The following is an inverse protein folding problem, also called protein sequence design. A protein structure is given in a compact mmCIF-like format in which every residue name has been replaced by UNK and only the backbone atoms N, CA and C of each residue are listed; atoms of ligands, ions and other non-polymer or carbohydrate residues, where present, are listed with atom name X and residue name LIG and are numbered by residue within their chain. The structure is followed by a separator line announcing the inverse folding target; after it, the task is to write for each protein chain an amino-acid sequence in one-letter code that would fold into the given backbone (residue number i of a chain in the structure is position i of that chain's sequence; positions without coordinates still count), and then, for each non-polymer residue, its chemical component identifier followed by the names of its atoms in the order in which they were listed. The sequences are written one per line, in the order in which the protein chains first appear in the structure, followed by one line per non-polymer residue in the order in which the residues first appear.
data_IF_600500037132
#
_entry.id   IF_600500037132
#
_cell.length_a   1.000
_cell.length_b   1.000
_cell.length_c   1.000
_cell.angle_alpha   90.00
_cell.angle_beta   90.00
_cell.angle_gamma   90.00
#
_symmetry.space_group_name_H-M   'P 1'
#
loop_
_entity.id
_entity.type
_entity.pdbx_description
1 polymer ?
#
# COMPACT_ATOMS: atom_id res chain seq x y z
N UNK A 1 14.14 6.77 6.72
CA UNK A 1 13.17 7.42 6.89
C UNK A 1 12.90 8.60 8.25
N UNK A 2 12.12 9.23 8.59
CA UNK A 2 11.95 9.96 9.81
C UNK A 2 11.14 8.84 10.48
N UNK A 3 11.84 9.13 11.82
CA UNK A 3 11.85 8.27 13.02
C UNK A 3 10.46 8.37 13.68
N UNK A 4 9.58 8.09 13.27
CA UNK A 4 7.85 7.90 13.41
C UNK A 4 8.11 7.29 14.89
N UNK A 5 7.04 7.60 15.49
CA UNK A 5 6.46 6.55 17.11
C UNK A 5 6.17 5.39 16.14
N UNK A 6 6.30 3.78 17.04
CA UNK A 6 6.11 2.80 16.74
C UNK A 6 4.83 2.40 17.24
N UNK A 7 4.03 1.72 16.52
CA UNK A 7 2.61 1.64 16.52
C UNK A 7 2.74 -0.15 16.37
N UNK A 8 2.27 -0.72 17.67
CA UNK A 8 1.99 -2.33 17.02
C UNK A 8 0.97 -2.66 16.83
N UNK A 9 0.13 -3.49 15.66
CA UNK A 9 -0.92 -3.64 14.33
C UNK A 9 -0.82 -4.95 14.68
N UNK A 10 -1.41 -5.95 15.64
CA UNK A 10 -1.84 -7.24 15.48
C UNK A 10 -0.26 -7.85 15.47
N UNK A 11 0.23 -8.73 14.65
CA UNK A 11 1.69 -9.17 14.56
C UNK A 11 2.75 -8.28 13.94
N UNK A 12 2.57 -7.32 13.18
CA UNK A 12 2.95 -6.23 12.51
C UNK A 12 3.47 -4.81 13.66
N UNK A 13 4.50 -3.53 13.46
CA UNK A 13 4.69 -2.76 13.37
C UNK A 13 4.66 -1.92 12.40
N UNK A 14 3.79 -0.52 12.73
CA UNK A 14 4.45 0.61 11.81
C UNK A 14 4.97 1.60 12.48
N UNK A 15 5.32 2.38 11.77
CA UNK A 15 6.00 3.32 12.22
C UNK A 15 7.72 3.01 13.08
N UNK A 16 8.53 3.66 13.08
CA UNK A 16 9.65 3.17 14.27
C UNK A 16 11.07 2.60 13.48
N UNK A 17 11.09 2.78 12.24
CA UNK A 17 11.83 2.37 11.33
C UNK A 17 11.25 1.01 10.68
N UNK A 18 10.05 0.43 11.22
CA UNK A 18 9.40 -0.69 10.25
C UNK A 18 9.47 -0.36 9.30
N UNK A 19 9.57 -1.48 7.86
CA UNK A 19 9.34 -1.38 6.36
C UNK A 19 7.61 -1.05 6.52
N UNK A 20 7.60 -0.13 5.17
CA UNK A 20 6.70 0.44 4.94
C UNK A 20 5.24 -0.73 4.84
N UNK A 21 4.61 -1.01 5.31
CA UNK A 21 3.39 -1.87 5.22
C UNK A 21 2.53 -1.63 4.33
N UNK A 22 1.65 -2.68 3.31
CA UNK A 22 0.93 -2.72 2.59
C UNK A 22 -0.92 -2.84 3.07
N UNK A 23 -1.88 -2.09 2.92
CA UNK A 23 -3.01 -2.07 3.45
C UNK A 23 -4.07 -2.28 2.20
N UNK A 24 -4.98 -3.43 2.54
CA UNK A 24 -6.54 -3.38 1.45
C UNK A 24 -7.33 -3.42 2.18
N UNK A 25 -8.35 -3.26 1.91
CA UNK A 25 -9.83 -3.15 1.78
C UNK A 25 -10.59 -4.40 1.42
N UNK A 26 -11.66 -5.07 2.22
CA UNK A 26 -12.68 -5.92 1.45
C UNK A 26 -13.41 -5.11 0.94
N UNK A 27 -14.08 -5.66 -0.33
CA UNK A 27 -15.34 -4.99 -0.88
C UNK A 27 -16.44 -5.24 -1.15
N UNK A 28 -16.71 -6.74 -0.52
CA UNK A 28 -17.71 -7.79 -0.35
C UNK A 28 -18.50 -7.16 0.73
N UNK A 29 -19.50 -7.53 0.92
CA UNK A 29 -20.93 -6.82 2.17
C UNK A 29 -20.69 -7.49 3.45
N UNK A 30 -20.05 -6.73 4.39
CA UNK A 30 -19.80 -7.35 5.65
C UNK A 30 -20.49 -8.14 6.60
N UNK A 31 -21.99 -8.62 5.74
CA UNK A 31 -22.95 -9.47 6.05
C UNK A 31 -22.75 -11.41 5.41
N UNK A 32 -21.86 -11.22 3.87
CA UNK A 32 -21.28 -12.34 3.00
C UNK A 32 -19.48 -12.31 4.07
N UNK A 33 -20.08 -13.14 4.99
CA UNK A 33 -19.04 -13.56 5.49
C UNK A 33 -18.15 -14.49 5.06
N UNK A 34 -18.90 -15.11 4.41
CA UNK A 34 -18.03 -16.65 3.47
C UNK A 34 -16.85 -16.03 2.15
N UNK A 35 -17.95 -15.41 1.50
CA UNK A 35 -16.76 -14.58 -0.01
C UNK A 35 -16.15 -13.24 0.77
N UNK A 36 -16.27 -12.83 2.14
CA UNK A 36 -15.04 -11.82 2.73
C UNK A 36 -13.92 -12.79 3.11
N UNK A 37 -14.14 -14.36 3.79
CA UNK A 37 -13.20 -14.61 3.99
C UNK A 37 -12.62 -15.00 2.63
N UNK A 38 -13.06 -15.50 2.12
CA UNK A 38 -12.38 -15.61 0.29
C UNK A 38 -11.88 -14.78 -0.19
N UNK A 39 -12.27 -13.44 0.02
CA UNK A 39 -11.24 -12.56 -0.44
C UNK A 39 -10.30 -12.03 0.53
N UNK A 40 -10.70 -12.32 1.37
CA UNK A 40 -9.30 -11.80 2.58
C UNK A 40 -8.13 -12.82 2.05
N UNK A 41 -8.69 -13.95 2.01
CA UNK A 41 -7.38 -15.26 2.03
C UNK A 41 -6.55 -15.00 0.30
N UNK A 42 -7.72 -14.26 -0.71
CA UNK A 42 -6.76 -13.58 -1.69
C UNK A 42 -5.63 -12.80 -1.68
N UNK A 43 -6.21 -11.58 -0.70
CA UNK A 43 -5.40 -10.78 -0.22
C UNK A 43 -4.44 -11.18 0.50
N UNK A 44 -3.74 -11.95 1.36
CA UNK A 44 -2.91 -12.42 2.12
C UNK A 44 -2.09 -12.87 1.15
N UNK A 45 -2.62 -14.00 0.28
CA UNK A 45 -1.62 -14.75 -0.83
C UNK A 45 -1.38 -13.54 -1.56
N UNK A 46 -1.73 -12.57 -2.29
CA UNK A 46 -1.15 -11.63 -3.03
C UNK A 46 -0.19 -10.40 -2.45
N UNK A 47 0.13 -10.55 -0.64
CA UNK A 47 0.65 -10.65 -0.18
C UNK A 47 0.68 -8.79 0.66
N UNK A 48 -1.08 -8.97 0.68
CA UNK A 48 -1.64 -7.76 1.48
C UNK A 48 -0.92 -8.35 3.13
N UNK A 49 -0.43 -7.04 3.85
CA UNK A 49 0.06 -7.20 4.87
C UNK A 49 -1.26 -6.58 6.50
N UNK A 50 -2.08 -6.05 5.76
CA UNK A 50 -2.83 -5.43 6.88
C UNK A 50 -4.85 -5.31 5.67
N UNK A 51 -4.96 -6.16 6.48
CA UNK A 51 -7.06 -6.01 5.98
C UNK A 51 -7.36 -5.21 6.70
N UNK A 52 -8.34 -4.12 6.27
CA UNK A 52 -9.37 -3.11 6.64
C UNK A 52 -11.23 -3.68 6.12
N UNK A 53 -11.61 -3.75 6.77
CA UNK A 53 -13.02 -4.32 7.16
C UNK A 53 -14.17 -2.97 7.47
N UNK A 54 -15.27 -2.95 6.65
CA UNK A 54 -16.39 -2.09 7.14
C UNK A 54 -16.81 -2.36 7.91
N UNK A 55 -17.87 -1.78 9.21
CA UNK A 55 -18.19 -2.38 10.24
C UNK A 55 -19.62 -1.23 10.04
N UNK A 56 -20.42 -1.44 9.70
CA UNK A 56 -21.74 -0.58 9.72
C UNK A 56 -22.37 -0.74 10.40
N UNK A 57 -22.85 -2.24 11.08
CA UNK A 57 -23.94 -2.35 12.20
C UNK A 57 -23.05 -3.40 13.24
N UNK A 58 -23.98 -3.49 14.02
CA UNK A 58 -23.65 -4.89 14.83
C UNK A 58 -23.66 -6.50 14.36
N UNK A 59 -24.35 -6.53 12.97
CA UNK A 59 -24.33 -7.72 12.00
C UNK A 59 -22.51 -8.42 11.37
N UNK A 60 -22.12 -6.82 11.24
CA UNK A 60 -21.10 -7.20 10.61
C UNK A 60 -19.80 -6.88 11.38
N UNK A 61 -20.13 -7.42 13.07
CA UNK A 61 -19.04 -7.57 14.27
C UNK A 61 -18.53 -9.18 13.49
N UNK A 62 -19.79 -9.71 13.58
CA UNK A 62 -19.30 -11.49 13.25
C UNK A 62 -18.17 -11.90 12.58
N UNK A 63 -17.83 -10.50 11.59
CA UNK A 63 -16.43 -11.07 10.24
C UNK A 63 -15.36 -10.98 11.11
N UNK A 64 -14.86 -10.28 12.60
CA UNK A 64 -13.93 -9.65 13.31
C UNK A 64 -13.21 -11.41 13.09
N UNK A 65 -14.06 -12.18 13.80
CA UNK A 65 -13.17 -13.58 14.35
C UNK A 65 -13.37 -14.30 13.16
N UNK A 66 -14.33 -14.47 12.56
CA UNK A 66 -14.37 -15.31 11.09
C UNK A 66 -13.15 -14.71 10.41
N UNK A 67 -12.44 -13.78 10.61
CA UNK A 67 -11.28 -13.22 9.66
C UNK A 67 -10.15 -13.95 10.51
N UNK A 68 -10.00 -13.95 11.58
CA UNK A 68 -9.11 -14.27 12.33
C UNK A 68 -9.11 -15.41 12.73
N UNK A 69 -9.74 -16.37 12.23
CA UNK A 69 -9.88 -18.21 12.31
C UNK A 69 -8.58 -18.21 10.99
N UNK A 70 -9.07 -17.27 9.75
CA UNK A 70 -8.76 -17.72 8.57
C UNK A 70 -7.71 -16.87 7.89
N UNK A 71 -7.14 -16.27 8.76
CA UNK A 71 -6.00 -14.83 7.85
C UNK A 71 -5.24 -14.67 9.01
N UNK A 72 -3.98 -14.66 8.89
CA UNK A 72 -2.97 -14.07 9.86
C UNK A 72 -2.61 -12.97 9.79
N UNK A 73 -2.50 -12.01 9.07
CA UNK A 73 -2.35 -10.63 8.81
C UNK A 73 -3.61 -9.71 9.68
N UNK A 74 -2.94 -8.30 10.51
CA UNK A 74 -3.93 -8.08 11.53
C UNK A 74 -4.77 -7.47 10.37
N UNK A 75 -6.49 -7.12 10.95
CA UNK A 75 -7.65 -6.68 11.27
C UNK A 75 -8.05 -5.57 11.65
N UNK A 76 -8.48 -4.19 10.68
CA UNK A 76 -8.78 -3.08 10.68
C UNK A 76 -10.26 -2.93 10.60
N UNK A 77 -10.82 -2.57 11.45
CA UNK A 77 -12.02 -2.31 11.66
C UNK A 77 -12.76 -0.96 11.59
N UNK A 78 -12.93 -0.40 10.19
CA UNK A 78 -13.57 1.01 9.85
C UNK A 78 -14.85 1.78 10.45
N UNK A 79 -15.02 2.37 11.11
CA UNK A 79 -15.90 2.41 12.33
C UNK A 79 -16.21 4.78 11.59
N UNK A 80 -17.67 4.34 11.31
CA UNK A 80 -18.11 5.62 10.21
C UNK A 80 -18.43 6.61 11.24
N UNK A 81 -19.58 6.38 12.13
CA UNK A 81 -20.53 6.85 12.92
C UNK A 81 -20.65 6.65 14.61
N UNK A 82 -21.29 5.51 14.25
CA UNK A 82 -21.89 4.59 16.09
C UNK A 82 -20.16 4.41 16.61
N UNK A 83 -19.95 4.62 17.83
CA UNK A 83 -18.65 4.64 18.76
C UNK A 83 -19.08 2.83 19.57
N UNK A 84 -20.18 2.72 19.29
CA UNK A 84 -20.80 1.38 20.03
C UNK A 84 -19.76 0.01 19.18
N UNK A 85 -19.94 0.43 17.94
CA UNK A 85 -19.07 -0.74 16.96
C UNK A 85 -17.75 -0.92 17.34
N UNK A 86 -16.80 0.40 17.49
CA UNK A 86 -15.87 0.32 18.01
C UNK A 86 -15.63 -0.83 18.89
N UNK A 87 -16.32 -0.32 19.63
CA UNK A 87 -16.35 -1.09 21.31
C UNK A 87 -16.33 -2.52 21.03
N UNK A 88 -17.55 -2.82 20.77
CA UNK A 88 -17.48 -4.45 20.26
C UNK A 88 -16.43 -4.88 19.12
N UNK A 89 -16.22 -4.00 18.32
CA UNK A 89 -15.26 -4.49 17.22
C UNK A 89 -13.84 -4.53 18.35
N UNK A 90 -13.71 -4.00 19.01
CA UNK A 90 -12.27 -4.29 20.19
C UNK A 90 -12.74 -5.71 21.35
N UNK A 91 -13.67 -5.88 21.82
CA UNK A 91 -14.49 -6.90 22.04
C UNK A 91 -13.83 -8.14 21.29
N UNK A 92 -14.57 -8.12 19.73
CA UNK A 92 -14.41 -9.55 19.22
C UNK A 92 -12.78 -9.44 18.49
N UNK A 93 -11.87 -8.53 18.85
CA UNK A 93 -10.42 -8.89 18.66
C UNK A 93 -10.04 -8.33 17.82
N UNK A 94 -10.23 -7.08 17.03
CA UNK A 94 -10.06 -6.49 15.87
C UNK A 94 -8.60 -5.62 16.53
N UNK A 95 -7.45 -5.78 15.87
CA UNK A 95 -5.92 -5.64 15.53
C UNK A 95 -5.84 -4.37 15.84
N UNK A 96 -7.08 -3.38 14.98
CA UNK A 96 -6.59 -1.93 15.08
C UNK A 96 -8.14 -1.03 14.76
N UNK A 97 -8.61 0.06 15.30
CA UNK A 97 -9.93 0.69 15.01
C UNK A 97 -9.47 1.85 13.94
N UNK A 98 -9.87 2.39 12.87
CA UNK A 98 -9.82 3.45 12.58
C UNK A 98 -11.30 4.59 12.35
N UNK A 99 -10.96 5.40 12.77
CA UNK A 99 -12.37 6.81 12.93
C UNK A 99 -11.90 7.84 12.61
N UNK A 100 -13.35 8.69 12.19
CA UNK A 100 -12.65 9.54 12.14
C UNK A 100 -13.66 10.20 13.00
N UNK A 101 -13.36 10.80 14.65
CA UNK A 101 -13.14 11.49 15.59
C UNK A 101 -14.61 12.54 15.62
N UNK A 102 -14.40 13.46 14.44
CA UNK A 102 -15.38 14.72 14.10
C UNK A 102 -16.54 13.55 13.78
N UNK A 103 -16.88 11.97 13.32
CA UNK A 103 -17.92 11.48 12.92
C UNK A 103 -18.73 11.08 14.19
N UNK A 104 -18.34 10.64 14.78
CA UNK A 104 -18.25 9.97 16.21
C UNK A 104 -18.74 10.41 17.26
N UNK A 105 -18.81 11.87 17.10
CA UNK A 105 -19.54 13.38 17.60
C UNK A 105 -18.93 13.53 18.97
N UNK A 106 -19.57 13.42 20.00
CA UNK A 106 -19.08 14.15 21.53
C UNK A 106 -18.14 13.32 22.16
N UNK A 107 -16.85 14.40 22.65
CA UNK A 107 -16.20 13.66 23.50
C UNK A 107 -16.21 12.63 24.47
N UNK A 108 -17.24 12.34 25.25
CA UNK A 108 -17.92 11.39 25.78
C UNK A 108 -17.57 9.94 25.07
N UNK A 109 -17.95 10.05 23.77
CA UNK A 109 -17.79 8.68 23.26
C UNK A 109 -16.55 8.21 22.45
N UNK A 110 -15.83 9.32 21.95
CA UNK A 110 -13.99 9.58 21.87
C UNK A 110 -13.64 8.46 22.96
N UNK A 111 -13.82 9.55 24.15
CA UNK A 111 -13.04 8.66 25.58
C UNK A 111 -13.72 7.16 25.60
N UNK A 112 -15.07 7.12 25.38
CA UNK A 112 -15.32 5.76 25.29
C UNK A 112 -14.86 4.07 24.69
N UNK A 113 -14.25 4.90 22.97
CA UNK A 113 -13.48 4.41 22.08
C UNK A 113 -12.25 4.01 22.91
N UNK A 114 -11.11 5.10 23.43
CA UNK A 114 -10.11 4.89 24.13
C UNK A 114 -10.49 3.86 25.21
N UNK A 115 -11.41 4.20 26.25
CA UNK A 115 -11.06 3.65 27.38
C UNK A 115 -10.87 2.12 26.82
N UNK A 116 -12.17 1.66 25.81
CA UNK A 116 -11.84 0.04 25.25
C UNK A 116 -10.47 -0.25 24.53
N UNK A 117 -9.84 0.17 23.78
CA UNK A 117 -8.69 0.33 23.49
C UNK A 117 -7.48 0.41 24.02
N UNK A 118 -7.35 1.23 24.78
CA UNK A 118 -6.62 1.17 25.80
C UNK A 118 -5.63 -0.02 27.08
N UNK A 119 -7.04 -0.87 27.16
CA UNK A 119 -5.97 -1.91 28.36
C UNK A 119 -5.76 -3.21 27.30
N UNK A 120 -6.13 -3.21 26.12
CA UNK A 120 -5.93 -3.71 24.56
C UNK A 120 -4.82 -3.35 24.26
N UNK A 121 -4.22 -2.35 24.11
CA UNK A 121 -3.64 -1.43 23.38
C UNK A 121 -3.57 -1.39 21.78
N UNK A 122 -4.89 -1.23 21.36
CA UNK A 122 -5.46 -1.48 20.20
C UNK A 122 -5.04 -0.04 19.64
N UNK A 123 -4.14 0.17 18.47
CA UNK A 123 -4.09 1.60 18.14
C UNK A 123 -5.17 2.00 17.06
N UNK A 124 -5.68 3.53 17.29
CA UNK A 124 -6.24 4.14 16.68
C UNK A 124 -5.93 5.04 15.59
N UNK A 125 -6.72 4.51 14.28
CA UNK A 125 -6.31 5.78 13.27
C UNK A 125 -7.58 6.64 12.84
N UNK A 126 -6.69 7.35 13.16
CA UNK A 126 -7.65 9.15 12.93
C UNK A 126 -7.23 8.95 11.27
N UNK A 127 -8.55 9.08 10.67
CA UNK A 127 -8.62 9.10 8.96
C UNK A 127 -9.42 10.30 8.87
N UNK A 128 -8.91 11.30 8.35
CA UNK A 128 -9.80 12.64 8.03
C UNK A 128 -9.87 12.76 6.52
N UNK A 129 -10.49 12.71 6.17
CA UNK A 129 -11.07 13.15 4.14
C UNK A 129 -11.19 14.49 3.84
N UNK A 130 -11.24 14.87 2.82
CA UNK A 130 -11.55 16.18 2.12
C UNK A 130 -13.07 16.73 2.35
N UNK A 131 -14.01 15.53 2.69
CA UNK A 131 -15.46 15.56 2.61
C UNK A 131 -15.87 15.70 4.13
N UNK A 132 -15.03 15.64 5.30
CA UNK A 132 -15.24 15.21 6.74
C UNK A 132 -14.19 16.06 7.41
N UNK A 133 -13.73 17.19 6.97
CA UNK A 133 -13.41 18.40 7.17
C UNK A 133 -13.95 19.18 8.57
N UNK A 134 -14.02 19.45 9.84
CA UNK A 134 -15.11 19.81 10.91
C UNK A 134 -15.33 21.53 10.37
N UNK A 135 -16.87 22.08 10.50
CA UNK A 135 -17.60 22.86 10.13
C UNK A 135 -16.67 24.41 10.21
N UNK A 136 -16.06 24.39 11.85
CA UNK A 136 -15.55 25.28 12.01
C UNK A 136 -13.47 25.54 11.35
N UNK A 137 -12.98 24.56 11.07
CA UNK A 137 -11.98 24.52 10.35
C UNK A 137 -12.58 24.58 8.79
N UNK A 138 -13.36 24.31 8.43
CA UNK A 138 -13.61 24.65 7.12
C UNK A 138 -14.27 26.28 6.65
N UNK A 139 -14.64 27.01 8.09
CA UNK A 139 -14.61 28.36 8.23
C UNK A 139 -14.05 29.34 8.46
N UNK A 140 -12.43 28.37 8.80
CA UNK A 140 -11.20 29.14 9.27
C UNK A 140 -10.54 29.01 7.82
N UNK A 141 -10.52 28.03 6.88
CA UNK A 141 -9.74 28.16 5.44
C UNK A 141 -11.16 28.40 4.58
N UNK A 142 -12.11 28.36 4.11
CA UNK A 142 -12.97 28.40 3.16
C UNK A 142 -13.33 27.26 2.43
N UNK A 143 -11.64 26.04 2.34
CA UNK A 143 -12.22 25.09 1.34
C UNK A 143 -11.07 23.88 2.48
N UNK A 144 -11.43 22.17 2.27
CA UNK A 144 -10.66 21.41 2.74
C UNK A 144 -8.89 21.61 1.91
N UNK A 145 -8.30 22.91 2.40
CA UNK A 145 -6.82 22.73 2.22
C UNK A 145 -6.05 21.96 2.16
N UNK A 146 -4.67 22.02 2.23
CA UNK A 146 -3.62 21.05 3.14
C UNK A 146 -3.64 21.64 4.68
N UNK A 147 -3.71 22.98 4.93
CA UNK A 147 -3.60 23.20 6.31
C UNK A 147 -4.81 22.62 6.66
N UNK A 148 -6.48 22.84 6.30
CA UNK A 148 -7.15 22.04 6.93
C UNK A 148 -7.11 21.20 7.12
N UNK A 149 -6.97 20.23 6.41
CA UNK A 149 -6.79 18.72 6.42
C UNK A 149 -5.68 18.51 7.70
N UNK A 150 -4.73 18.90 7.70
CA UNK A 150 -3.42 19.27 9.23
C UNK A 150 -4.15 19.30 10.12
N UNK A 151 -4.70 20.55 10.06
CA UNK A 151 -5.28 20.85 11.71
C UNK A 151 -6.22 20.06 12.31
N UNK A 152 -7.03 19.42 11.38
CA UNK A 152 -7.94 18.26 11.47
C UNK A 152 -7.17 17.47 11.65
N UNK A 153 -6.55 16.41 11.53
CA UNK A 153 -6.22 15.60 11.86
C UNK A 153 -5.30 15.37 13.35
N UNK A 154 -4.59 16.72 13.31
CA UNK A 154 -3.65 16.87 14.36
C UNK A 154 -4.74 17.53 15.83
N UNK A 155 -5.96 18.29 15.85
CA UNK A 155 -6.99 18.65 16.42
C UNK A 155 -7.28 16.99 17.00
N UNK A 156 -7.52 15.80 16.15
CA UNK A 156 -8.90 14.93 16.71
C UNK A 156 -7.54 14.19 17.03
N UNK A 157 -6.34 14.20 17.06
CA UNK A 157 -5.16 13.95 17.88
C UNK A 157 -5.07 14.05 19.24
N UNK A 158 -5.19 15.52 19.10
CA UNK A 158 -5.06 15.84 20.81
C UNK A 158 -6.12 15.47 21.77
N UNK A 159 -7.66 15.20 21.05
CA UNK A 159 -8.85 14.51 22.04
C UNK A 159 -7.85 13.61 22.40
N UNK A 160 -7.46 12.37 21.55
CA UNK A 160 -6.91 11.27 22.33
C UNK A 160 -5.94 11.33 23.14
N UNK A 161 -4.89 12.65 22.93
CA UNK A 161 -3.98 12.81 24.01
C UNK A 161 -4.45 13.42 25.30
N UNK A 162 -5.62 13.56 25.53
CA UNK A 162 -6.39 14.31 27.14
C UNK A 162 -6.55 12.93 27.67
N UNK A 163 -6.84 11.97 27.43
CA UNK A 163 -7.18 10.65 27.56
C UNK A 163 -6.21 9.79 27.80
N UNK A 164 -4.82 10.57 28.30
CA UNK A 164 -3.21 9.28 27.82
C UNK A 164 -3.21 8.69 26.85
N UNK A 165 -3.55 8.95 25.48
CA UNK A 165 -3.54 7.92 24.81
C UNK A 165 -2.88 8.14 23.13
N UNK A 166 -1.53 7.68 23.25
CA UNK A 166 -0.80 7.97 22.00
C UNK A 166 -0.29 6.75 21.05
N UNK A 167 -0.97 6.02 21.13
CA UNK A 167 -1.09 4.66 20.22
C UNK A 167 -1.83 5.09 18.74
N UNK A 168 -1.46 5.98 18.11
CA UNK A 168 -2.16 6.71 17.18
C UNK A 168 -1.46 6.68 15.83
N UNK A 169 -2.55 6.52 14.37
CA UNK A 169 -1.89 6.19 13.58
C UNK A 169 -2.62 8.02 12.26
N UNK A 170 -2.15 8.55 11.95
CA UNK A 170 -2.72 9.70 11.22
C UNK A 170 -2.87 9.31 9.65
N UNK A 171 -4.03 9.85 8.94
CA UNK A 171 -3.95 9.34 7.62
C UNK A 171 -5.19 10.66 7.26
N UNK A 172 -4.39 11.62 5.99
CA UNK A 172 -5.11 12.77 5.54
C UNK A 172 -5.56 11.99 4.10
N UNK A 173 -6.60 11.85 3.50
CA UNK A 173 -6.83 11.56 2.09
C UNK A 173 -7.82 12.66 1.32
N UNK A 174 -7.03 12.92 0.53
CA UNK A 174 -7.67 14.05 -0.91
C UNK A 174 -7.65 13.16 -1.97
N UNK A 175 -8.56 13.50 -3.02
CA UNK A 175 -8.53 12.83 -4.10
C UNK A 175 -7.61 14.05 -5.32
N UNK A 176 -7.50 15.22 -4.46
CA UNK A 176 -6.25 15.99 -5.40
C UNK A 176 -5.15 15.74 -4.46
N UNK A 177 -4.31 14.87 -5.24
CA UNK A 177 -2.85 14.75 -5.52
C UNK A 177 -1.69 15.38 -4.91
N UNK A 178 -2.09 16.67 -5.00
CA UNK A 178 -0.97 17.77 -4.52
C UNK A 178 -1.42 18.24 -3.08
N UNK A 179 -3.06 18.56 -2.91
CA UNK A 179 -3.44 18.99 -1.17
C UNK A 179 -3.04 17.76 -0.59
N UNK A 180 -3.26 16.53 -0.99
CA UNK A 180 -2.37 15.27 -0.16
C UNK A 180 -1.44 15.18 0.64
N UNK A 181 -0.15 15.54 -0.04
CA UNK A 181 1.20 15.54 -0.39
C UNK A 181 1.80 16.74 0.37
N UNK A 182 0.93 18.10 0.28
CA UNK A 182 0.86 19.10 1.25
C UNK A 182 0.51 18.89 2.86
N UNK A 183 -1.00 18.26 2.84
CA UNK A 183 -1.38 17.66 4.27
C UNK A 183 -0.38 17.05 4.78
N UNK A 184 0.36 16.08 4.66
CA UNK A 184 1.29 15.01 4.81
C UNK A 184 2.29 15.77 5.18
N UNK A 185 2.87 16.39 4.18
CA UNK A 185 4.59 17.66 4.54
C UNK A 185 4.29 18.23 5.61
N UNK A 186 3.11 19.18 5.99
CA UNK A 186 2.96 19.98 7.03
C UNK A 186 2.39 19.11 7.94
N UNK A 187 1.70 17.90 8.50
CA UNK A 187 1.70 17.24 9.68
C UNK A 187 2.68 16.48 9.65
N UNK A 188 4.05 16.54 8.76
CA UNK A 188 5.19 15.48 8.90
C UNK A 188 5.86 16.26 9.99
N UNK A 189 6.23 17.81 9.84
CA UNK A 189 6.80 18.75 10.42
C UNK A 189 5.97 19.01 11.83
N UNK A 190 4.70 18.74 12.28
CA UNK A 190 4.32 18.73 13.60
C UNK A 190 4.07 17.87 14.20
N UNK A 191 4.55 16.80 14.04
CA UNK A 191 4.36 15.36 14.70
C UNK A 191 4.95 14.30 14.37
N UNK A 192 5.02 13.30 15.54
CA UNK A 192 5.71 12.03 14.51
C UNK A 192 4.69 10.75 15.12
N UNK A 193 3.66 10.92 14.78
CA UNK A 193 2.69 9.50 14.36
C UNK A 193 2.73 9.21 13.30
N UNK A 194 3.12 7.86 13.30
CA UNK A 194 2.97 7.30 11.95
C UNK A 194 2.17 7.67 11.05
N UNK A 195 1.99 7.19 9.43
CA UNK A 195 1.41 7.97 8.93
C UNK A 195 0.96 6.49 7.80
N UNK A 196 -0.45 6.96 7.29
CA UNK A 196 -1.12 6.24 6.33
C UNK A 196 -1.74 6.89 5.00
N UNK A 197 -0.77 6.43 4.05
CA UNK A 197 -0.63 7.03 3.16
C UNK A 197 -1.82 6.57 1.74
N UNK A 198 -2.02 7.47 0.96
CA UNK A 198 -3.36 6.85 0.18
C UNK A 198 -3.95 8.24 -0.47
N UNK A 199 -4.44 7.76 -1.75
CA UNK A 199 -5.71 8.86 -2.50
C UNK A 199 -6.69 8.26 -2.20
N UNK A 200 -7.27 9.38 -2.16
CA UNK A 200 -9.16 8.84 -1.74
C UNK A 200 -9.95 8.90 -3.45
N UNK A 201 -10.59 8.18 -3.86
CA UNK A 201 -11.55 8.35 -5.35
C UNK A 201 -10.39 8.91 -6.49
N UNK A 202 -9.23 7.41 -5.94
CA UNK A 202 -7.96 8.07 -7.37
C UNK A 202 -8.78 7.15 -9.04
N UNK A 203 -10.05 7.11 -9.14
CA UNK A 203 -10.33 6.77 -9.86
C UNK A 203 -10.29 4.82 -10.83
N UNK A 204 -10.54 4.38 -11.79
CA UNK A 204 -10.52 3.41 -12.26
C UNK A 204 -8.95 2.75 -12.61
N UNK A 205 -8.74 1.74 -12.85
CA UNK A 205 -7.29 1.21 -12.53
C UNK A 205 -6.27 1.96 -12.83
N UNK A 206 -5.97 2.23 -14.05
CA UNK A 206 -5.18 3.03 -14.72
C UNK A 206 -4.88 4.34 -14.31
N UNK A 207 -5.43 4.99 -14.05
CA UNK A 207 -5.88 6.45 -13.23
C UNK A 207 -5.52 6.48 -11.87
N UNK A 208 -6.09 5.61 -11.11
CA UNK A 208 -5.62 5.43 -9.92
C UNK A 208 -4.14 4.58 -9.41
N UNK A 209 -3.95 4.30 -10.72
CA UNK A 209 -2.34 3.58 -9.84
C UNK A 209 -1.80 4.69 -10.35
N UNK A 210 -1.69 5.46 -11.38
CA UNK A 210 -1.07 7.02 -11.56
C UNK A 210 -1.22 7.99 -10.76
N UNK A 211 -2.13 8.15 -10.32
CA UNK A 211 -2.60 9.20 -9.01
C UNK A 211 -2.21 8.48 -7.63
N UNK A 212 -2.08 7.47 -7.18
CA UNK A 212 -1.25 6.49 -6.24
C UNK A 212 0.24 6.64 -6.76
N UNK A 213 0.89 6.60 -7.57
CA UNK A 213 2.32 6.24 -7.73
C UNK A 213 2.94 7.60 -7.41
N UNK A 214 2.39 8.67 -8.51
CA UNK A 214 2.67 10.25 -8.00
C UNK A 214 2.45 10.55 -6.18
N UNK A 215 1.10 10.42 -5.76
CA UNK A 215 1.22 11.18 -4.66
C UNK A 215 2.01 10.38 -3.75
N UNK A 216 2.01 8.88 -3.39
CA UNK A 216 2.76 7.69 -2.52
C UNK A 216 4.05 7.96 -2.88
N UNK A 217 4.32 7.81 -4.27
CA UNK A 217 5.67 8.15 -4.60
C UNK A 217 6.34 9.77 -3.93
N UNK A 218 6.15 10.83 -4.07
CA UNK A 218 6.40 11.58 -3.79
C UNK A 218 6.32 12.12 -2.20
N UNK A 219 5.93 11.64 -1.51
CA UNK A 219 6.34 11.27 -0.02
C UNK A 219 6.96 10.18 0.74
N UNK A 220 6.70 8.69 -0.40
CA UNK A 220 8.00 8.27 0.46
C UNK A 220 8.89 8.68 0.08
N UNK A 221 9.72 9.35 -0.76
CA UNK A 221 10.70 9.42 -1.45
C UNK A 221 11.01 10.96 -0.62
N UNK A 222 10.44 11.42 0.32
CA UNK A 222 10.52 12.10 1.35
C UNK A 222 10.56 11.49 3.19
N UNK A 223 10.55 10.34 2.43
CA UNK A 223 10.86 9.68 4.19
C UNK A 223 9.28 9.90 4.74
N UNK A 224 8.40 10.13 4.26
CA UNK A 224 6.81 10.43 4.92
C UNK A 224 6.24 9.42 4.55
N UNK A 225 5.86 8.36 5.39
CA UNK A 225 5.06 7.78 5.45
C UNK A 225 5.44 6.19 5.74
N UNK A 226 4.44 5.72 6.71
CA UNK A 226 4.79 4.30 7.54
C UNK A 226 3.28 2.77 6.70
N UNK A 227 2.64 2.96 6.23
CA UNK A 227 1.97 2.26 5.84
C UNK A 227 0.94 2.98 4.37
N UNK A 228 0.73 1.99 3.53
CA UNK A 228 0.06 2.83 2.36
C UNK A 228 -0.98 1.94 1.70
N UNK A 229 -1.92 2.37 0.88
CA UNK A 229 -3.09 1.52 0.82
C UNK A 229 -3.34 2.56 -1.06
N UNK A 230 -3.11 1.83 -1.81
CA UNK A 230 -3.36 2.26 -3.33
C UNK A 230 -4.98 1.84 -3.28
N UNK A 231 -5.68 2.86 -3.81
CA UNK A 231 -7.43 2.30 -3.96
C UNK A 231 -7.82 2.55 -5.23
N UNK A 232 -8.45 1.48 -5.71
CA UNK A 232 -8.76 1.51 -7.32
C UNK A 232 -10.66 1.15 -7.45
N UNK A 233 -11.04 1.42 -8.72
CA UNK A 233 -12.57 0.72 -9.12
C UNK A 233 -12.02 -0.38 -9.75
N UNK A 234 -11.13 -1.27 -8.81
CA UNK A 234 -11.06 -2.61 -9.39
C UNK A 234 -11.18 -3.87 -8.41
N UNK A 235 -11.10 -5.27 -8.43
CA UNK A 235 -10.45 -6.03 -7.90
C UNK A 235 -9.29 -5.83 -7.17
N UNK A 236 -9.47 -5.30 -5.39
CA UNK A 236 -8.71 -5.34 -4.45
C UNK A 236 -7.22 -5.68 -4.52
N UNK A 237 -7.21 -6.88 -4.94
CA UNK A 237 -5.87 -7.75 -5.18
C UNK A 237 -4.82 -7.28 -5.83
N UNK A 238 -5.69 -6.46 -7.30
CA UNK A 238 -5.21 -5.24 -8.03
C UNK A 238 -4.11 -4.07 -7.23
N UNK A 239 -5.00 -3.61 -6.24
CA UNK A 239 -4.53 -2.59 -5.05
C UNK A 239 -3.07 -3.70 -4.72
N UNK A 240 -2.76 -4.56 -4.12
CA UNK A 240 -1.93 -5.25 -3.60
C UNK A 240 -0.15 -5.19 -4.95
N UNK A 241 -0.92 -5.39 -5.87
CA UNK A 241 0.35 -6.09 -7.08
C UNK A 241 0.84 -4.21 -7.13
N UNK A 242 -0.30 -3.09 -7.51
CA UNK A 242 0.25 -2.08 -7.52
C UNK A 242 0.95 -1.06 -6.32
N UNK A 243 0.80 -1.51 -5.31
CA UNK A 243 1.21 -0.99 -4.15
C UNK A 243 2.52 -1.73 -4.53
N UNK A 244 2.97 -2.92 -4.16
CA UNK A 244 4.22 -3.53 -4.42
C UNK A 244 5.01 -3.01 -5.66
N UNK A 245 4.48 -3.10 -7.04
CA UNK A 245 5.17 -1.90 -7.69
C UNK A 245 5.38 -0.51 -7.61
N UNK A 246 5.12 0.06 -6.76
CA UNK A 246 5.02 1.74 -6.53
C UNK A 246 6.58 1.46 -5.35
N UNK A 247 6.79 0.45 -4.44
CA UNK A 247 7.32 0.69 -3.33
C UNK A 247 8.87 -0.35 -3.83
N UNK A 248 9.07 -0.94 -5.32
CA UNK A 248 9.56 -1.31 -5.97
C UNK A 248 10.50 -0.53 -6.44
N UNK A 249 9.68 0.02 -7.34
CA UNK A 249 10.12 1.35 -7.92
C UNK A 249 10.49 2.64 -7.50
N UNK A 250 10.53 2.13 -5.93
CA UNK A 250 11.13 3.66 -5.49
C UNK A 250 12.48 2.97 -4.91
N UNK A 251 12.54 1.37 -4.74
CA UNK A 251 13.91 0.92 -4.11
C UNK A 251 13.46 0.37 -2.65
N UNK A 252 11.95 1.23 -1.74
CA UNK A 252 12.15 0.77 -1.00
C UNK A 252 11.62 -0.47 -0.34
N UNK A 253 11.55 -1.20 -0.85
CA UNK A 253 11.59 -3.00 -1.02
C UNK A 253 12.10 -3.14 -1.58
N UNK A 254 12.92 -4.68 -1.99
CA UNK A 254 13.47 -4.93 -2.56
C UNK A 254 13.26 -6.96 -2.47
N UNK A 255 11.78 -6.85 -2.21
CA UNK A 255 11.22 -8.36 -2.56
C UNK A 255 10.71 -8.62 -3.84
N UNK A 256 11.40 -9.47 -4.44
CA UNK A 256 10.86 -9.95 -5.97
C UNK A 256 11.73 -9.86 -6.99
N UNK A 257 11.40 -9.62 -8.49
CA UNK A 257 11.59 -9.81 -9.06
C UNK A 257 11.77 -7.80 -9.51
N UNK A 258 12.62 -7.39 -10.05
CA UNK A 258 12.71 -6.09 -10.89
C UNK A 258 12.99 -5.98 -12.10
N UNK A 259 12.04 -5.42 -12.76
CA UNK A 259 12.19 -5.44 -14.29
C UNK A 259 12.71 -4.45 -14.51
N UNK A 260 13.67 -4.47 -16.02
CA UNK A 260 14.03 -3.21 -16.71
C UNK A 260 13.83 -3.62 -17.77
N UNK A 261 13.14 -3.06 -18.74
CA UNK A 261 13.39 -3.17 -20.21
C UNK A 261 13.68 -1.83 -20.94
N UNK A 262 14.07 -2.42 -22.40
CA UNK A 262 14.20 -0.91 -23.23
C UNK A 262 13.43 -0.57 -24.06
N UNK A 263 12.94 0.49 -24.30
CA UNK A 263 11.99 1.31 -25.03
C UNK A 263 12.47 0.56 -26.16
N UNK A 264 11.14 0.16 -27.16
CA UNK A 264 11.62 0.02 -28.60
C UNK A 264 11.66 1.33 -29.43
N UNK A 265 13.19 0.52 -30.30
CA UNK A 265 13.56 1.50 -31.17
C UNK A 265 13.61 1.35 -32.42
N UNK A 266 14.55 1.85 -33.53
CA UNK A 266 14.83 1.22 -34.59
C UNK A 266 16.02 0.27 -34.89
N UNK A 267 16.19 0.01 -33.56
CA UNK A 267 17.79 -1.19 -33.68
C UNK A 267 17.41 -2.10 -32.89
N UNK A 268 15.81 -2.74 -32.47
CA UNK A 268 14.76 -3.64 -32.05
C UNK A 268 14.86 -5.06 -32.76
N UNK A 269 15.17 -6.10 -32.30
CA UNK A 269 15.59 -6.95 -33.38
C UNK A 269 14.30 -8.39 -33.27
N UNK A 270 13.74 -8.13 -31.94
CA UNK A 270 12.82 -8.83 -31.95
C UNK A 270 11.97 -8.72 -31.22
N UNK A 271 10.48 -9.52 -31.20
CA UNK A 271 9.27 -9.18 -30.55
C UNK A 271 9.39 -8.72 -29.12
N UNK A 272 9.99 -7.51 -28.61
CA UNK A 272 10.81 -6.83 -27.68
C UNK A 272 9.39 -7.08 -26.82
N UNK A 273 8.63 -6.24 -27.30
CA UNK A 273 7.13 -5.97 -26.20
C UNK A 273 6.43 -7.24 -26.27
N UNK A 274 5.96 -8.61 -27.04
CA UNK A 274 5.23 -9.67 -26.53
C UNK A 274 6.40 -10.49 -25.37
N UNK A 275 7.54 -10.84 -25.90
CA UNK A 275 9.11 -11.39 -24.29
C UNK A 275 8.55 -10.45 -23.21
N UNK A 276 8.98 -9.18 -23.16
CA UNK A 276 9.10 -8.23 -22.39
C UNK A 276 7.98 -8.46 -21.26
N UNK A 277 6.71 -8.65 -22.19
CA UNK A 277 5.10 -8.52 -21.20
C UNK A 277 5.39 -10.23 -20.99
N UNK A 278 5.11 -11.01 -21.83
CA UNK A 278 5.11 -12.20 -20.92
C UNK A 278 6.53 -13.20 -19.74
N UNK A 279 7.82 -12.22 -19.88
CA UNK A 279 8.89 -11.95 -18.72
C UNK A 279 8.04 -11.62 -17.48
N UNK A 280 7.51 -10.63 -17.79
CA UNK A 280 7.14 -9.75 -16.74
C UNK A 280 6.21 -10.53 -15.98
N UNK A 281 4.96 -11.13 -16.64
CA UNK A 281 4.16 -12.04 -16.07
C UNK A 281 4.54 -13.07 -15.46
N UNK A 282 5.32 -14.18 -16.07
CA UNK A 282 5.78 -15.25 -15.88
C UNK A 282 6.86 -15.13 -14.42
N UNK A 283 7.76 -14.24 -14.55
CA UNK A 283 8.30 -13.46 -13.30
C UNK A 283 7.58 -12.84 -11.64
N UNK A 284 6.00 -12.11 -11.60
CA UNK A 284 5.52 -11.50 -10.77
C UNK A 284 5.17 -12.13 -9.77
N UNK A 285 5.45 -13.28 -9.56
CA UNK A 285 5.10 -14.47 -8.29
C UNK A 285 6.30 -14.50 -7.62
N UNK A 286 7.55 -14.60 -8.41
CA UNK A 286 8.63 -14.65 -8.29
C UNK A 286 9.45 -13.75 -7.01
N UNK A 287 10.01 -14.40 -6.36
CA UNK A 287 9.98 -14.08 -4.43
C UNK A 287 11.53 -13.86 -4.44
N UNK A 288 12.44 -14.28 -5.60
CA UNK A 288 14.23 -13.79 -5.21
C UNK A 288 14.29 -12.33 -5.72
N UNK A 289 15.20 -11.68 -4.66
CA UNK A 289 15.36 -10.46 -5.07
C UNK A 289 16.14 -10.29 -5.97
N UNK A 290 15.99 -10.16 -7.47
CA UNK A 290 17.04 -9.81 -8.53
C UNK A 290 16.43 -8.83 -9.76
N UNK A 291 17.00 -8.47 -10.30
CA UNK A 291 17.33 -7.50 -11.67
C UNK A 291 16.84 -8.66 -12.20
N UNK A 292 16.15 -8.22 -13.29
CA UNK A 292 15.94 -8.94 -14.50
C UNK A 292 15.81 -8.09 -15.77
N UNK A 293 16.53 -8.19 -16.73
CA UNK A 293 16.64 -7.14 -17.93
C UNK A 293 16.26 -7.97 -19.34
N UNK A 294 15.20 -6.96 -20.24
CA UNK A 294 14.68 -7.63 -21.63
C UNK A 294 15.37 -6.29 -22.50
N UNK A 295 16.20 -7.17 -23.12
CA UNK A 295 16.89 -5.45 -24.22
C UNK A 295 16.36 -5.84 -25.38
N UNK A 296 16.03 -5.31 -25.72
CA UNK A 296 15.75 -5.49 -27.96
C UNK A 296 16.85 -5.58 -29.15
N UNK A 297 17.97 -5.51 -28.43
CA UNK A 297 19.08 -5.52 -29.24
C UNK A 297 20.54 -6.20 -28.53
N UNK A 298 21.41 -6.67 -29.45
CA UNK A 298 22.79 -6.47 -28.62
C UNK A 298 24.11 -5.92 -28.40
N UNK A 299 23.72 -5.02 -29.03
CA UNK A 299 24.64 -3.78 -29.57
C UNK A 299 24.93 -2.94 -27.93
N UNK A 300 23.35 -2.87 -27.47
CA UNK A 300 23.98 -2.02 -25.99
C UNK A 300 23.22 -3.18 -24.84
N UNK A 301 22.44 -4.01 -25.06
CA UNK A 301 21.71 -4.35 -24.27
C UNK A 301 22.48 -5.01 -23.00
N UNK A 302 23.56 -5.90 -23.00
CA UNK A 302 24.95 -6.19 -21.94
C UNK A 302 25.40 -5.24 -21.31
N UNK A 303 25.41 -3.98 -22.06
CA UNK A 303 26.32 -2.70 -21.33
C UNK A 303 24.99 -1.69 -20.40
N UNK A 304 24.09 -1.35 -21.36
CA UNK A 304 22.91 -0.45 -20.53
C UNK A 304 22.15 -1.42 -19.19
N UNK A 305 22.32 -2.91 -19.44
CA UNK A 305 21.75 -3.79 -18.65
C UNK A 305 22.86 -4.03 -17.57
N UNK A 306 24.15 -4.01 -17.66
CA UNK A 306 24.97 -4.49 -16.71
C UNK A 306 24.77 -4.78 -15.01
N UNK A 307 23.99 -3.98 -14.60
CA UNK A 307 23.59 -4.06 -13.31
C UNK A 307 22.36 -4.86 -12.98
N UNK A 308 22.00 -5.25 -14.07
CA UNK A 308 21.10 -6.84 -13.91
C UNK A 308 21.73 -7.76 -13.39
N UNK A 309 20.89 -9.12 -12.22
CA UNK A 309 21.48 -10.02 -12.37
C UNK A 309 21.34 -10.95 -13.21
N UNK A 310 20.51 -10.79 -14.12
CA UNK A 310 19.99 -11.99 -15.23
C UNK A 310 19.25 -10.74 -16.67
N UNK A 311 19.96 -11.03 -18.01
CA UNK A 311 18.91 -10.72 -18.48
C UNK A 311 19.00 -11.27 -20.15
N UNK A 312 17.96 -10.73 -20.83
CA UNK A 312 18.33 -11.01 -22.70
C UNK A 312 18.51 -10.34 -23.21
N UNK A 313 19.28 -9.95 -24.20
CA UNK A 313 19.59 -9.35 -25.35
C UNK A 313 18.87 -9.69 -26.73
N UNK A 314 18.08 -9.15 -27.88
CA UNK A 314 17.87 -9.19 -28.94
C UNK A 314 19.31 -9.40 -30.12
N UNK A 315 19.13 -10.03 -31.02
CA UNK A 315 19.47 -10.61 -32.01
C UNK A 315 18.80 -10.73 -33.27
N UNK A 316 19.15 -11.00 -34.11
CA UNK A 316 18.91 -11.06 -35.89
C UNK A 316 18.59 -12.36 -35.65
N UNK A 317 17.29 -13.31 -35.41
CA UNK A 317 16.84 -14.83 -35.54
C UNK A 317 17.70 -15.31 -34.08
N UNK A 318 17.96 -14.61 -33.07
CA UNK A 318 18.53 -15.24 -32.09
C UNK A 318 19.15 -14.18 -30.75
N UNK A 319 18.89 -14.69 -29.99
CA UNK A 319 19.53 -13.84 -28.67
C UNK A 319 20.00 -14.55 -27.66
N UNK A 320 20.73 -13.55 -27.33
CA UNK A 320 21.67 -13.77 -25.94
C UNK A 320 21.06 -13.88 -24.64
N UNK A 321 21.32 -14.60 -23.83
CA UNK A 321 21.49 -14.62 -22.41
C UNK A 321 22.67 -13.84 -21.60
N UNK A 322 22.42 -13.18 -20.59
CA UNK A 322 23.97 -12.39 -19.89
C UNK A 322 23.27 -12.51 -18.42
N UNK A 323 24.91 -12.38 -17.75
CA UNK A 323 24.56 -12.38 -15.82
C UNK A 323 25.73 -11.45 -15.91
N UNK A 324 24.89 -10.41 -15.64
CA UNK A 324 26.25 -9.21 -15.00
C UNK A 324 26.96 -8.27 -15.80
N UNK A 325 26.12 -8.39 -17.38
CA UNK A 325 26.85 -7.87 -18.32
C UNK A 325 27.55 -8.89 -19.32
N UNK A 326 27.88 -10.09 -18.72
CA UNK A 326 28.20 -11.14 -19.33
C UNK A 326 27.44 -11.96 -19.99
N UNK A 327 28.00 -12.58 -20.98
CA UNK A 327 27.06 -12.96 -22.42
C UNK A 327 27.19 -14.88 -21.46
N UNK A 328 26.17 -15.27 -21.61
CA UNK A 328 27.07 -16.74 -20.59
C UNK A 328 25.91 -17.53 -21.98
N UNK A 329 24.89 -17.33 -22.43
CA UNK A 329 24.38 -18.14 -23.64
C UNK A 329 23.77 -17.58 -24.87
N UNK A 330 23.93 -17.76 -25.80
CA UNK A 330 22.94 -17.81 -27.40
C UNK A 330 22.10 -18.64 -27.68
N UNK A 331 21.23 -18.34 -27.80
CA UNK A 331 19.51 -19.41 -28.07
C UNK A 331 18.61 -18.39 -29.08
N UNK A 332 18.38 -19.38 -29.76
CA UNK A 332 17.20 -19.23 -30.42
C UNK A 332 15.70 -18.07 -29.96
N UNK A 333 15.51 -17.40 -30.99
CA UNK A 333 14.68 -16.18 -30.04
C UNK A 333 13.23 -16.65 -29.51
N UNK A 334 12.83 -17.87 -29.75
CA UNK A 334 11.72 -18.97 -29.58
C UNK A 334 11.56 -19.36 -28.47
N UNK A 335 13.00 -19.81 -28.37
CA UNK A 335 13.33 -20.26 -27.07
C UNK A 335 13.92 -19.04 -25.62
N UNK A 336 14.03 -17.66 -26.32
CA UNK A 336 14.67 -16.82 -25.04
C UNK A 336 13.85 -16.58 -23.65
N UNK A 337 12.88 -17.25 -23.67
CA UNK A 337 12.23 -16.77 -22.71
C UNK A 337 12.09 -17.96 -21.58
N UNK A 338 12.21 -19.29 -22.23
CA UNK A 338 12.34 -20.74 -21.49
C UNK A 338 13.61 -20.47 -20.68
N UNK A 339 14.76 -20.17 -21.51
CA UNK A 339 16.51 -20.51 -21.37
C UNK A 339 15.92 -18.95 -20.05
N UNK A 340 15.74 -18.02 -20.21
CA UNK A 340 15.32 -16.77 -19.21
C UNK A 340 15.28 -17.69 -18.16
N UNK A 341 13.77 -17.95 -17.84
CA UNK A 341 13.11 -18.89 -16.78
C UNK A 341 13.60 -19.45 -16.37
N UNK A 342 14.66 -20.32 -17.29
CA UNK A 342 15.64 -21.72 -16.41
C UNK A 342 16.89 -20.67 -15.27
N UNK A 343 17.59 -20.52 -16.09
CA UNK A 343 18.74 -19.12 -15.32
C UNK A 343 18.11 -18.29 -14.31
N UNK A 344 16.76 -18.08 -14.32
CA UNK A 344 16.54 -17.37 -13.19
C UNK A 344 16.19 -18.28 -12.14
N UNK A 345 15.64 -19.95 -12.10
CA UNK A 345 15.20 -20.40 -11.36
C UNK A 345 16.61 -20.74 -10.92
N UNK A 346 17.84 -20.85 -10.76
CA UNK A 346 19.31 -21.11 -10.76
C UNK A 346 19.87 -20.11 -10.13
N UNK A 347 19.60 -19.12 -9.84
CA UNK A 347 19.90 -17.76 -9.49
C UNK A 347 19.52 -18.22 -7.66
#
# INVERSE_FOLDING_TARGET
MKKTKQVKVGNIFIGGGAPVSIQSMLNIPANDVEHSVQQAKALEEAGCEIIRIAIPDMNAIKLIPALKENVKIPIVADIHFDYRLAIESVAAGVDKIRINPGNIGEISRVKAVVNACKPKEIPIRIGVNSGSVEKEILAKYGSPTPEALCESALYHASLLEKFDYTNIVLSMKSSNVKTMIEAYKLASNQCNYPMHLGVTEAGTERMGIIKSSAGLGALLLQEIGDTIRVSLTADPVKEIYAAKDILKALDIRKDGVQFVSCPTCGRTKIDLISIATEVEKRLRNCNKNIKVAVMGCAVNGPGEAKEADIGIAGGAGTGLIFKKGEIIKKVPEDKLIEELIKEVELL
#
